data_IF_397293791687
#
_entry.id   IF_397293791687
#
_cell.length_a   1.000
_cell.length_b   1.000
_cell.length_c   1.000
_cell.angle_alpha   90.00
_cell.angle_beta   90.00
_cell.angle_gamma   90.00
#
_symmetry.space_group_name_H-M   'P 1'
#
loop_
_entity.id
_entity.type
_entity.pdbx_description
1 polymer ?
#
# COMPACT_ATOMS: atom_id res chain seq x y z
N UNK A 1 10.83 11.70 -16.86
CA UNK A 1 10.83 10.48 -16.77
C UNK A 1 12.66 9.40 -17.39
N UNK A 2 12.67 9.90 -18.22
CA UNK A 2 13.75 9.34 -19.44
C UNK A 2 14.90 9.50 -18.68
N UNK A 3 15.07 10.55 -17.91
CA UNK A 3 16.32 11.12 -17.52
C UNK A 3 17.15 10.33 -16.62
N UNK A 4 15.91 9.71 -15.52
CA UNK A 4 16.43 8.75 -14.39
C UNK A 4 15.87 7.06 -14.62
N UNK A 5 16.31 6.95 -16.22
CA UNK A 5 15.96 5.68 -16.28
C UNK A 5 17.07 4.51 -16.17
N UNK A 6 17.67 4.87 -16.60
CA UNK A 6 19.44 4.69 -16.53
C UNK A 6 19.67 4.30 -14.80
N UNK A 7 18.96 4.83 -13.74
CA UNK A 7 19.40 4.93 -12.34
C UNK A 7 18.40 4.42 -11.32
N UNK A 8 17.26 4.24 -12.00
CA UNK A 8 16.56 3.35 -10.74
C UNK A 8 16.15 2.11 -11.76
N UNK A 9 15.07 1.63 -11.44
CA UNK A 9 14.63 0.09 -11.37
C UNK A 9 12.86 0.58 -12.17
N UNK A 10 12.28 1.04 -11.63
CA UNK A 10 11.72 1.92 -12.19
C UNK A 10 11.15 3.06 -11.88
N UNK A 11 10.33 4.23 -12.48
CA UNK A 11 10.60 5.25 -12.93
C UNK A 11 8.54 5.70 -12.39
N UNK A 12 8.12 5.98 -11.50
CA UNK A 12 7.01 6.52 -11.67
C UNK A 12 6.49 7.96 -11.43
N UNK A 13 5.65 8.46 -12.32
CA UNK A 13 5.05 9.56 -12.19
C UNK A 13 3.46 9.49 -11.45
N UNK A 14 3.16 10.07 -10.30
CA UNK A 14 2.14 9.68 -9.82
C UNK A 14 1.37 10.96 -9.92
N UNK A 15 -0.48 11.32 -9.54
CA UNK A 15 -1.36 11.97 -9.72
C UNK A 15 -1.20 12.31 -11.24
N UNK A 16 -1.28 11.61 -12.14
CA UNK A 16 -1.11 11.73 -13.74
C UNK A 16 -2.88 11.67 -13.61
N UNK A 17 -3.66 12.90 -14.64
CA UNK A 17 -4.48 13.15 -15.58
C UNK A 17 -4.71 12.01 -16.40
N UNK A 18 -6.32 11.84 -16.82
CA UNK A 18 -6.08 10.49 -18.01
C UNK A 18 -5.59 11.28 -19.35
N UNK A 19 -5.73 12.51 -19.09
CA UNK A 19 -5.61 13.21 -20.75
C UNK A 19 -3.65 13.31 -20.89
N UNK A 20 -2.97 13.82 -19.16
CA UNK A 20 -1.71 13.82 -19.58
C UNK A 20 -1.17 12.20 -19.47
N UNK A 21 -1.99 11.35 -18.71
CA UNK A 21 -1.28 9.85 -18.90
C UNK A 21 -1.46 9.48 -20.38
N UNK A 22 -2.29 9.61 -21.45
CA UNK A 22 -2.36 9.37 -22.47
C UNK A 22 -1.58 10.06 -23.60
N UNK A 23 -1.07 11.21 -23.26
CA UNK A 23 0.00 12.23 -24.22
C UNK A 23 1.48 11.59 -23.85
N UNK A 24 1.42 10.86 -22.91
CA UNK A 24 2.39 10.58 -22.10
C UNK A 24 2.94 9.06 -22.41
N UNK A 25 2.17 8.34 -22.62
CA UNK A 25 2.23 6.97 -23.41
C UNK A 25 1.85 6.55 -24.90
N UNK A 26 1.51 8.16 -25.53
CA UNK A 26 1.84 8.48 -26.70
C UNK A 26 3.09 8.52 -27.31
N UNK A 27 3.86 9.21 -26.07
CA UNK A 27 5.25 9.99 -26.72
C UNK A 27 5.71 8.86 -26.39
N UNK A 28 5.47 8.27 -25.96
CA UNK A 28 6.48 7.09 -24.93
C UNK A 28 6.00 5.75 -24.77
N UNK A 29 6.28 5.00 -26.14
CA UNK A 29 5.80 3.45 -25.86
C UNK A 29 5.65 2.55 -24.58
N UNK A 30 7.13 2.93 -24.19
CA UNK A 30 7.41 2.20 -22.80
C UNK A 30 7.05 3.12 -22.09
N UNK A 31 6.45 3.72 -21.41
CA UNK A 31 5.23 3.92 -20.60
C UNK A 31 4.07 3.42 -20.31
N UNK A 32 3.99 2.29 -19.57
CA UNK A 32 2.56 2.25 -18.99
C UNK A 32 1.77 3.04 -18.05
N UNK A 33 0.72 3.46 -18.72
CA UNK A 33 -0.69 4.43 -17.93
C UNK A 33 -1.58 3.43 -17.25
N UNK A 34 -1.85 3.75 -16.02
CA UNK A 34 -2.45 2.73 -14.86
C UNK A 34 -3.15 3.95 -14.80
N UNK A 35 -4.76 4.47 -15.14
CA UNK A 35 -5.68 5.38 -15.02
C UNK A 35 -6.50 4.96 -13.70
N UNK A 36 -7.09 4.05 -13.33
CA UNK A 36 -7.05 4.02 -11.76
C UNK A 36 -5.98 4.52 -11.12
N UNK A 37 -5.27 4.22 -10.80
CA UNK A 37 -3.91 4.74 -9.76
C UNK A 37 -3.59 5.93 -10.19
N UNK A 38 -3.67 6.41 -11.53
CA UNK A 38 -3.09 7.89 -12.41
C UNK A 38 -1.89 8.04 -11.67
N UNK A 39 -1.43 6.79 -12.74
CA UNK A 39 0.44 6.59 -12.74
C UNK A 39 0.77 5.99 -14.03
N UNK A 40 2.03 6.84 -14.05
CA UNK A 40 2.54 6.59 -15.04
C UNK A 40 4.08 5.69 -14.56
N UNK A 41 4.27 4.76 -15.07
CA UNK A 41 5.33 3.70 -15.11
C UNK A 41 6.15 3.36 -16.16
N UNK A 42 7.62 3.97 -15.63
CA UNK A 42 8.21 3.94 -16.64
C UNK A 42 9.70 2.42 -16.19
N UNK A 43 9.74 0.93 -16.91
CA UNK A 43 10.83 0.71 -16.14
C UNK A 43 12.04 1.03 -16.55
N UNK A 44 13.30 0.63 -15.81
CA UNK A 44 14.73 1.01 -15.81
C UNK A 44 14.93 0.31 -17.09
N UNK A 45 16.34 0.85 -17.35
CA UNK A 45 16.85 -0.11 -18.96
C UNK A 45 17.56 -1.48 -18.30
N UNK A 46 17.94 -2.41 -19.02
CA UNK A 46 18.37 -3.51 -18.61
C UNK A 46 19.84 -3.21 -18.14
N UNK A 47 20.20 -2.10 -17.50
CA UNK A 47 21.26 -1.78 -17.20
C UNK A 47 21.27 -1.10 -15.55
N UNK A 48 20.01 -0.74 -15.55
CA UNK A 48 19.51 0.00 -14.44
C UNK A 48 20.11 -1.02 -13.00
N UNK A 49 19.90 -0.53 -11.91
CA UNK A 49 19.72 -1.58 -10.66
C UNK A 49 18.23 -1.80 -10.69
N UNK A 50 18.78 -3.86 -9.87
CA UNK A 50 17.12 -3.80 -9.77
C UNK A 50 16.89 -3.58 -8.58
N UNK A 51 15.40 -3.93 -8.43
CA UNK A 51 15.32 -3.62 -6.97
C UNK A 51 15.02 -4.62 -6.56
N UNK A 52 15.60 -5.60 -5.12
CA UNK A 52 15.77 -6.70 -4.67
C UNK A 52 14.27 -6.82 -4.23
N UNK A 53 13.68 -7.90 -4.11
CA UNK A 53 12.37 -8.48 -4.00
C UNK A 53 12.25 -8.38 -2.33
N UNK A 54 11.35 -7.66 -2.21
CA UNK A 54 10.92 -7.38 -0.47
C UNK A 54 10.06 -8.85 -0.02
N UNK A 55 10.18 -9.56 1.07
CA UNK A 55 9.97 -10.45 1.36
C UNK A 55 8.74 -9.73 1.74
N UNK A 56 7.58 -10.90 1.87
CA UNK A 56 6.08 -10.52 2.79
C UNK A 56 4.77 -10.17 1.80
N UNK A 57 4.02 -10.30 2.71
CA UNK A 57 2.44 -10.12 1.97
C UNK A 57 1.91 -8.56 2.59
N UNK A 58 2.11 -7.91 1.52
CA UNK A 58 0.90 -6.55 1.66
C UNK A 58 -0.77 -6.87 1.37
N UNK A 59 -1.43 -6.49 2.21
CA UNK A 59 -3.28 -6.50 1.75
C UNK A 59 -3.59 -5.51 1.51
N UNK A 60 -3.73 -4.81 0.92
CA UNK A 60 -4.55 -3.66 1.10
C UNK A 60 -6.21 -3.66 0.75
N UNK A 61 -6.74 -3.36 1.83
CA UNK A 61 -8.19 -3.19 1.78
C UNK A 61 -9.11 -1.78 1.67
N UNK A 62 -10.02 -2.03 0.85
CA UNK A 62 -10.93 -0.20 0.49
C UNK A 62 -12.13 -0.85 1.55
N UNK A 63 -12.75 0.15 1.69
CA UNK A 63 -14.22 -0.25 3.01
C UNK A 63 -15.40 -0.01 1.67
N UNK A 64 -15.30 0.65 0.63
CA UNK A 64 -15.59 1.13 -0.68
C UNK A 64 -15.47 0.89 -1.69
N UNK A 65 -16.53 0.77 -2.91
CA UNK A 65 -15.56 1.12 -4.41
C UNK A 65 -14.76 2.56 -4.61
N UNK A 66 -15.65 3.30 -4.08
CA UNK A 66 -15.07 4.51 -4.76
C UNK A 66 -13.75 4.90 -3.93
N UNK A 67 -13.18 3.94 -3.11
CA UNK A 67 -11.83 3.99 -2.42
C UNK A 67 -10.72 3.88 -3.29
N UNK A 68 -11.12 2.59 -4.55
CA UNK A 68 -10.33 1.84 -5.22
C UNK A 68 -9.32 2.27 -6.03
N UNK A 69 -9.13 3.69 -6.15
CA UNK A 69 -8.67 4.42 -6.94
C UNK A 69 -7.20 4.82 -5.75
N UNK A 70 -7.43 5.32 -4.89
CA UNK A 70 -6.41 5.18 -3.62
C UNK A 70 -5.54 3.86 -3.36
N UNK A 71 -6.47 3.29 -3.28
CA UNK A 71 -5.70 1.26 -3.02
C UNK A 71 -5.11 0.91 -4.15
N UNK A 72 -5.79 1.27 -5.53
CA UNK A 72 -4.93 1.03 -6.70
C UNK A 72 -3.63 1.63 -6.59
N UNK A 73 -3.09 2.69 -6.28
CA UNK A 73 -2.09 3.61 -6.17
C UNK A 73 -1.62 2.99 -5.32
N UNK A 74 -1.95 2.62 -4.68
CA UNK A 74 -0.95 1.92 -3.02
C UNK A 74 -0.04 0.96 -3.71
N UNK A 75 -1.35 -0.07 -3.87
CA UNK A 75 -0.69 -1.16 -4.95
C UNK A 75 0.18 -1.35 -5.73
N UNK A 76 -0.05 -0.55 -6.71
CA UNK A 76 1.20 -0.23 -7.78
C UNK A 76 2.39 0.18 -7.35
N UNK A 77 2.45 1.53 -6.19
CA UNK A 77 3.45 1.80 -5.49
C UNK A 77 4.24 0.84 -4.89
N UNK A 78 3.64 -0.07 -4.21
CA UNK A 78 4.21 -1.24 -3.48
C UNK A 78 5.09 -2.26 -4.08
N UNK A 79 4.25 -3.00 -5.52
CA UNK A 79 4.73 -3.59 -6.33
C UNK A 79 6.07 -3.36 -7.45
N UNK A 80 6.10 -2.12 -7.70
CA UNK A 80 7.11 -0.83 -8.54
C UNK A 80 8.14 -1.06 -7.23
N UNK A 81 7.75 -0.85 -6.04
CA UNK A 81 9.05 -0.94 -4.81
C UNK A 81 9.90 -2.46 -4.87
N UNK A 82 8.96 -3.43 -5.21
CA UNK A 82 9.44 -4.98 -4.90
C UNK A 82 8.73 -5.73 -4.55
N UNK A 83 7.80 -5.16 -4.02
CA UNK A 83 7.08 -6.17 -3.38
C UNK A 83 6.00 -7.42 -3.70
N UNK A 84 6.67 -8.57 -3.55
CA UNK A 84 5.88 -9.53 -4.48
C UNK A 84 4.69 -9.88 -4.46
N UNK A 85 4.24 -10.00 -3.16
CA UNK A 85 2.74 -10.79 -2.77
C UNK A 85 1.97 -8.98 -2.45
N UNK A 86 1.33 -8.57 -3.46
CA UNK A 86 0.44 -7.39 -3.08
C UNK A 86 -0.77 -8.17 -3.58
N UNK A 87 -1.82 -7.56 -2.49
CA UNK A 87 -3.11 -8.14 -2.59
C UNK A 87 -4.66 -6.99 -2.55
N UNK A 88 -5.34 -6.84 -3.73
CA UNK A 88 -6.61 -5.42 -3.39
C UNK A 88 -7.65 -6.27 -2.70
N UNK A 89 -8.52 -6.41 -1.57
CA UNK A 89 -9.85 -6.40 -1.20
C UNK A 89 -10.50 -5.48 -1.18
N UNK A 90 -11.65 -5.27 -2.16
CA UNK A 90 -12.27 -4.55 -2.02
C UNK A 90 -13.92 -4.48 -1.32
N UNK A 91 -14.47 -3.72 -1.21
CA UNK A 91 -15.57 -3.49 -0.43
C UNK A 91 -16.01 -4.49 0.66
N UNK A 92 -14.95 -4.15 1.26
CA UNK A 92 -15.20 -4.58 2.95
C UNK A 92 -15.38 -3.77 4.04
N UNK A 93 -16.14 -2.87 3.66
CA UNK A 93 -16.63 -1.53 5.02
C UNK A 93 -17.33 -2.14 5.88
N UNK A 94 -17.61 -1.55 7.00
CA UNK A 94 -18.10 -1.80 8.11
C UNK A 94 -19.68 -2.44 8.01
N UNK A 95 -20.06 -1.66 7.07
CA UNK A 95 -21.87 -1.59 6.77
C UNK A 95 -21.79 -2.97 6.50
N UNK A 96 -21.41 -3.90 6.01
CA UNK A 96 -21.22 -5.00 5.71
C UNK A 96 -20.31 -5.93 6.69
N UNK A 97 -20.04 -5.68 7.58
CA UNK A 97 -19.20 -6.54 8.73
C UNK A 97 -18.71 -7.96 7.90
N UNK A 98 -19.44 -8.78 7.77
CA UNK A 98 -19.93 -9.92 7.64
C UNK A 98 -18.85 -10.32 5.90
N UNK A 99 -18.45 -9.24 5.24
CA UNK A 99 -17.49 -9.29 3.82
C UNK A 99 -16.01 -9.07 4.44
N UNK A 100 -15.88 -8.45 5.47
CA UNK A 100 -14.61 -8.52 5.96
C UNK A 100 -14.59 -9.73 6.71
N UNK A 101 -15.06 -10.39 7.91
CA UNK A 101 -15.30 -11.46 8.65
C UNK A 101 -15.38 -12.92 7.55
N UNK A 102 -15.39 -12.97 6.25
CA UNK A 102 -15.49 -13.58 5.62
C UNK A 102 -14.17 -13.91 5.10
N UNK A 103 -13.26 -12.77 5.09
CA UNK A 103 -11.57 -12.50 4.73
C UNK A 103 -10.60 -12.78 5.79
N UNK A 104 -11.21 -12.55 7.24
CA UNK A 104 -10.49 -12.54 8.25
C UNK A 104 -8.91 -13.59 8.09
N UNK A 105 -9.11 -14.94 8.14
CA UNK A 105 -8.21 -15.60 7.38
C UNK A 105 -6.70 -14.96 6.44
N UNK A 106 -7.45 -14.55 5.22
CA UNK A 106 -6.62 -13.86 5.18
C UNK A 106 -6.14 -12.44 5.22
N UNK A 107 -6.59 -11.83 6.44
CA UNK A 107 -6.26 -10.80 6.79
C UNK A 107 -5.30 -10.79 7.34
N UNK A 108 -5.62 -11.83 8.32
CA UNK A 108 -4.66 -12.52 9.14
C UNK A 108 -3.10 -12.90 8.77
N UNK A 109 -2.77 -13.33 7.38
CA UNK A 109 -1.73 -14.02 7.08
C UNK A 109 -0.83 -13.13 6.11
N UNK A 110 -1.95 -11.55 6.08
CA UNK A 110 -0.67 -10.63 5.79
C UNK A 110 0.44 -10.00 6.66
N UNK A 111 1.66 -9.79 6.07
CA UNK A 111 2.82 -9.20 7.34
C UNK A 111 2.60 -7.73 7.52
N UNK A 112 1.46 -6.91 6.69
CA UNK A 112 1.38 -5.30 6.72
C UNK A 112 -0.20 -5.51 6.25
N UNK A 113 -0.81 -4.92 6.87
CA UNK A 113 -2.22 -4.07 6.37
C UNK A 113 -2.59 -2.56 6.06
N UNK A 114 -2.84 -2.71 4.30
CA UNK A 114 -2.97 -1.16 4.54
C UNK A 114 -4.31 -0.94 4.61
N UNK A 115 -5.14 0.14 4.97
CA UNK A 115 -6.68 0.22 4.51
C UNK A 115 -7.32 1.09 4.19
N UNK A 116 -7.69 1.68 3.35
CA UNK A 116 -8.15 2.88 2.41
C UNK A 116 -9.82 3.01 2.95
N UNK A 117 -10.17 4.20 3.40
CA UNK A 117 -11.21 4.23 3.82
C UNK A 117 -11.62 5.70 4.07
N UNK A 118 -12.49 5.88 3.63
CA UNK A 118 -13.60 7.43 3.33
C UNK A 118 -15.02 7.55 4.38
N UNK A 119 -15.79 8.43 4.62
CA UNK A 119 -16.89 8.54 5.04
C UNK A 119 -16.19 8.67 6.69
N UNK A 120 -16.98 7.51 7.46
CA UNK A 120 -16.45 7.34 9.14
C UNK A 120 -15.38 6.79 9.49
N UNK A 121 -14.68 6.25 8.42
CA UNK A 121 -13.01 5.77 8.99
C UNK A 121 -12.81 4.97 9.88
N UNK A 122 -14.32 3.89 9.74
CA UNK A 122 -14.19 2.87 11.19
C UNK A 122 -13.08 1.46 10.62
N UNK A 123 -13.01 1.52 9.25
CA UNK A 123 -12.72 -0.19 8.82
C UNK A 123 -11.53 -0.43 9.90
N UNK A 124 -10.22 0.85 9.61
CA UNK A 124 -8.90 0.21 10.12
C UNK A 124 -9.15 -0.01 11.71
N UNK A 125 -9.95 0.56 12.50
CA UNK A 125 -10.20 0.18 13.73
C UNK A 125 -10.17 -0.82 14.26
N UNK A 126 -11.37 -1.35 13.05
CA UNK A 126 -11.56 -2.96 12.95
C UNK A 126 -11.00 -4.33 12.50
N UNK A 127 -10.22 -3.49 11.74
CA UNK A 127 -8.62 -4.33 11.29
C UNK A 127 -8.14 -4.55 12.62
N UNK A 128 -7.51 -3.61 12.71
CA UNK A 128 -6.49 -3.51 13.85
C UNK A 128 -6.60 -4.33 14.65
N UNK A 129 -8.19 -4.41 14.99
CA UNK A 129 -8.43 -5.21 16.43
C UNK A 129 -8.59 -6.58 15.69
N UNK A 130 -8.55 -7.10 14.75
CA UNK A 130 -8.37 -8.61 14.35
C UNK A 130 -7.25 -9.03 13.58
N UNK A 131 -5.94 -8.35 13.81
CA UNK A 131 -4.89 -8.37 13.31
C UNK A 131 -3.50 -8.45 14.47
N UNK A 132 -2.57 -9.13 13.94
CA UNK A 132 -1.46 -9.04 14.85
C UNK A 132 -0.09 -7.90 13.70
N UNK A 133 -0.87 -7.86 12.66
CA UNK A 133 0.08 -7.40 11.89
C UNK A 133 -0.03 -5.61 12.16
N UNK A 134 0.87 -4.64 11.42
CA UNK A 134 1.04 -3.32 11.76
C UNK A 134 -0.37 -2.61 10.80
N UNK A 135 -1.18 -1.80 10.83
CA UNK A 135 -1.68 -1.31 10.03
C UNK A 135 -1.70 0.19 9.29
N UNK A 136 -1.57 0.20 8.37
CA UNK A 136 -1.61 1.63 7.71
C UNK A 136 -2.71 2.09 7.07
N UNK A 137 -3.51 2.93 7.75
CA UNK A 137 -4.61 3.72 7.68
C UNK A 137 -4.06 4.74 6.87
N UNK A 138 -4.92 4.59 5.59
CA UNK A 138 -5.43 5.90 4.69
C UNK A 138 -6.36 6.36 4.48
N UNK A 139 -7.20 7.56 5.40
CA UNK A 139 -8.18 7.94 5.18
C UNK A 139 -8.32 8.84 3.39
N UNK A 140 -9.13 8.70 2.86
CA UNK A 140 -10.01 9.32 1.65
C UNK A 140 -11.01 10.22 2.26
N UNK A 141 -10.46 11.18 0.55
CA UNK A 141 -11.70 12.49 0.65
C UNK A 141 -12.88 12.05 0.19
N UNK A 142 -13.20 10.59 -0.13
CA UNK A 142 -14.42 10.21 -0.19
C UNK A 142 -15.35 10.41 0.65
N UNK A 143 -16.77 10.62 0.65
CA UNK A 143 -17.74 11.35 1.41
C UNK A 143 -18.24 12.20 1.08
N UNK A 144 -19.56 12.57 2.05
CA UNK A 144 -21.24 13.56 2.18
C UNK A 144 -20.44 14.14 3.40
N UNK A 145 -21.54 14.95 3.39
CA UNK A 145 -22.44 15.51 5.06
C UNK A 145 -20.43 16.10 5.61
N UNK A 146 -20.59 15.65 6.50
CA UNK A 146 -19.28 16.00 7.57
C UNK A 146 -18.23 15.12 7.12
N UNK A 147 -17.73 14.42 6.54
CA UNK A 147 -17.23 13.63 6.05
C UNK A 147 -16.14 13.73 4.45
N UNK A 148 -17.18 14.74 4.25
CA UNK A 148 -16.71 15.62 2.78
C UNK A 148 -15.24 16.44 3.25
N UNK A 149 -14.33 15.95 2.23
CA UNK A 149 -12.80 16.22 2.51
C UNK A 149 -11.87 15.30 3.13
N UNK A 150 -12.19 14.29 3.66
CA UNK A 150 -11.71 13.58 4.43
C UNK A 150 -10.91 13.45 5.96
N UNK A 151 -11.62 14.34 6.46
CA UNK A 151 -10.90 15.05 7.57
C UNK A 151 -11.68 13.99 8.97
N UNK A 152 -12.85 13.90 8.46
CA UNK A 152 -13.45 12.85 9.28
C UNK A 152 -13.13 11.58 9.63
N UNK A 153 -12.33 11.15 8.58
CA UNK A 153 -11.85 9.57 8.26
C UNK A 153 -10.66 10.03 8.94
N UNK A 154 -10.01 10.54 8.48
CA UNK A 154 -8.37 11.30 9.53
C UNK A 154 -8.50 11.30 10.60
N UNK A 155 -9.56 11.78 11.53
CA UNK A 155 -9.85 12.20 12.95
C UNK A 155 -10.27 10.91 13.18
N UNK A 156 -11.00 10.05 13.23
CA UNK A 156 -11.51 8.85 13.38
C UNK A 156 -9.92 7.63 13.80
N UNK A 157 -9.22 7.51 12.27
CA UNK A 157 -7.99 6.70 12.43
C UNK A 157 -6.92 7.09 13.47
N UNK A 158 -6.65 8.79 13.86
CA UNK A 158 -5.78 9.10 14.48
C UNK A 158 -6.18 8.32 16.19
N UNK A 159 -7.85 8.88 16.61
CA UNK A 159 -8.12 8.36 17.80
C UNK A 159 -8.77 7.07 17.59
N UNK A 160 -8.16 6.00 16.70
CA UNK A 160 -7.87 4.77 17.17
C UNK A 160 -7.53 4.03 18.48
N UNK A 161 -8.60 3.01 19.01
CA UNK A 161 -8.39 2.71 20.83
C UNK A 161 -7.52 1.48 20.09
N UNK A 162 -7.97 0.77 19.05
CA UNK A 162 -6.37 -0.41 18.48
C UNK A 162 -5.68 0.21 17.98
N UNK A 163 -4.62 -0.66 18.91
CA UNK A 163 -3.06 -0.61 18.66
C UNK A 163 -2.30 -0.69 17.23
N UNK A 164 -1.39 -0.36 16.83
CA UNK A 164 -0.26 -0.51 15.56
C UNK A 164 -1.29 0.14 14.68
N UNK A 165 -1.82 1.26 14.83
CA UNK A 165 -2.57 1.49 13.61
C UNK A 165 -1.69 3.07 13.44
N UNK A 166 -0.93 3.03 12.34
CA UNK A 166 -0.47 4.32 11.78
C UNK A 166 -1.14 5.06 11.03
N UNK A 167 -1.31 6.01 10.51
CA UNK A 167 -2.13 7.29 9.93
C UNK A 167 -1.28 7.93 8.65
N UNK A 168 -1.56 8.11 7.38
CA UNK A 168 -0.79 8.71 6.54
C UNK A 168 -1.96 9.48 6.37
N UNK A 169 -1.75 10.44 5.25
CA UNK A 169 -2.67 12.27 4.65
C UNK A 169 -3.67 11.76 3.97
N UNK A 170 -4.76 11.55 4.30
CA UNK A 170 -5.67 11.86 3.23
C UNK A 170 -4.97 11.67 1.31
N UNK A 171 -6.03 11.13 0.73
CA UNK A 171 -5.66 10.42 -0.51
C UNK A 171 -4.28 10.00 -0.66
N UNK A 172 -3.56 9.49 0.26
CA UNK A 172 -2.27 9.24 0.02
C UNK A 172 -1.96 8.16 0.04
N UNK A 173 -2.09 7.31 -1.04
CA UNK A 173 -1.81 6.21 -1.41
C UNK A 173 -0.49 5.50 -1.04
N UNK A 174 0.00 6.72 -2.18
CA UNK A 174 1.79 6.17 -2.50
C UNK A 174 2.70 6.59 -0.71
N UNK A 175 1.98 7.46 0.09
CA UNK A 175 2.53 7.76 1.19
C UNK A 175 2.70 6.20 2.39
N UNK A 176 1.38 5.67 2.02
CA UNK A 176 0.67 4.39 2.60
C UNK A 176 1.94 3.35 2.01
N UNK A 177 1.97 2.85 0.89
CA UNK A 177 2.56 2.12 0.57
C UNK A 177 4.13 2.10 0.96
N UNK A 178 4.56 3.32 0.83
CA UNK A 178 6.09 3.40 1.30
C UNK A 178 6.37 3.12 2.60
N UNK A 179 5.64 3.58 3.32
CA UNK A 179 5.37 2.92 4.59
C UNK A 179 4.92 1.43 5.03
N UNK A 180 4.25 0.77 4.46
CA UNK A 180 4.13 -0.44 4.02
C UNK A 180 5.50 -1.32 3.98
N UNK A 181 5.95 -0.52 2.66
CA UNK A 181 7.00 -0.91 2.47
C UNK A 181 8.37 -0.87 3.07
N UNK A 182 8.72 -0.06 4.06
CA UNK A 182 10.06 0.01 4.54
C UNK A 182 9.29 -0.55 5.76
N UNK A 183 8.27 -1.39 6.45
CA UNK A 183 7.55 -1.98 7.65
C UNK A 183 8.43 -3.41 6.85
N UNK A 184 7.75 -3.88 5.63
CA UNK A 184 8.39 -5.57 5.15
C UNK A 184 9.88 -5.19 5.27
N UNK A 185 10.46 -4.35 4.10
CA UNK A 185 12.27 -4.36 4.53
C UNK A 185 12.89 -4.27 5.97
N UNK A 186 12.22 -3.88 7.09
CA UNK A 186 12.61 -3.35 8.20
C UNK A 186 12.53 -5.28 8.90
N UNK A 187 11.24 -6.07 8.79
CA UNK A 187 11.01 -6.92 9.00
C UNK A 187 12.32 -8.11 7.94
N UNK A 188 12.22 -7.89 7.21
CA UNK A 188 13.25 -9.02 6.43
C UNK A 188 14.84 -8.80 6.48
N UNK A 189 14.95 -7.86 6.83
CA UNK A 189 16.14 -7.51 7.62
C UNK A 189 16.50 -8.07 8.94
N UNK A 190 15.39 -7.75 9.54
CA UNK A 190 15.36 -8.60 11.09
C UNK A 190 16.07 -9.83 11.34
N UNK A 191 14.40 -10.92 10.13
CA UNK A 191 15.13 -11.97 10.35
C UNK A 191 16.19 -12.55 9.64
N UNK A 192 16.51 -11.71 8.73
CA UNK A 192 18.43 -12.11 8.02
C UNK A 192 19.38 -11.96 8.87
N UNK A 193 18.96 -11.37 10.13
CA UNK A 193 20.10 -11.01 10.99
C UNK A 193 20.01 -12.17 12.44
N UNK A 194 18.46 -12.59 12.55
CA UNK A 194 18.27 -13.63 13.90
C UNK A 194 19.00 -15.03 12.69
N UNK A 195 18.88 -15.08 11.39
CA UNK A 195 19.35 -16.87 10.68
C UNK A 195 21.39 -16.36 11.28
N UNK A 196 21.37 -15.37 10.73
CA UNK A 196 23.11 -15.18 11.00
C UNK A 196 23.53 -15.57 12.00
N UNK A 197 22.70 -15.21 12.99
CA UNK A 197 23.40 -15.33 14.60
C UNK A 197 23.04 -17.20 14.93
N UNK A 198 22.26 -17.25 14.65
CA UNK A 198 21.71 -19.03 14.90
C UNK A 198 22.86 -19.88 13.84
N UNK A 199 23.14 -19.51 12.41
CA UNK A 199 24.23 -20.06 12.26
C UNK A 199 25.55 -19.79 12.48
N UNK A 200 25.81 -19.13 13.22
CA UNK A 200 27.13 -19.22 13.92
C UNK A 200 26.97 -19.96 15.45
N UNK A 201 25.77 -20.04 15.77
CA UNK A 201 26.05 -20.72 17.10
C UNK A 201 26.16 -22.06 16.96
N UNK A 202 25.87 -22.79 15.70
CA UNK A 202 26.26 -23.91 15.45
C UNK A 202 28.06 -24.64 14.99
N UNK A 203 28.74 -23.37 15.17
CA UNK A 203 29.86 -24.01 14.72
C UNK A 203 31.09 -23.90 15.78
N UNK A 204 30.07 -23.36 17.22
CA UNK A 204 31.04 -23.54 18.25
C UNK A 204 30.48 -25.03 19.15
N UNK A 205 30.43 -25.92 18.25
CA UNK A 205 30.65 -27.46 19.49
C UNK A 205 32.34 -28.33 18.81
#
# INVERSE_FOLDING_TARGET
>A
MEALRDKQPVVLATRVDPATGDLISAANPDVRYDPVARICLLDGTPDAPRADPIPGRLLVLTAGTADLAVAREAAVVAEAAGVRDVRVVADVGVAGLHRLLSRVDEIRSADVVLVVAGMDGALPSVVAGLVDAPVVAVPTSVGYGVAAGGLSPLAAALNSCASGVVVVNIDNGFGGAVAAVKMLRASGKLAGRIQKREGLSLIHI
#
